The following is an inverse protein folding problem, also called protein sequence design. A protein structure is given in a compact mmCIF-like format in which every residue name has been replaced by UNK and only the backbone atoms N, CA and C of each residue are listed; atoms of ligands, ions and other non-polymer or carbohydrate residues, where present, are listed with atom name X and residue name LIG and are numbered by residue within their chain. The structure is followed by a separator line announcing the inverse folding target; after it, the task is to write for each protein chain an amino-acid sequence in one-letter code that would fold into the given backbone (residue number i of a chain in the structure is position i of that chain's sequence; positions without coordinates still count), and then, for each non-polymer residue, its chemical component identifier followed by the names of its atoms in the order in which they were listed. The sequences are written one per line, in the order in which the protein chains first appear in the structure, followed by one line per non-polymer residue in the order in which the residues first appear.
data_IF_170666539097
#
_entry.id   IF_170666539097
#
_cell.length_a   1.000
_cell.length_b   1.000
_cell.length_c   1.000
_cell.angle_alpha   90.00
_cell.angle_beta   90.00
_cell.angle_gamma   90.00
#
_symmetry.space_group_name_H-M   'P 1'
#
loop_
_entity.id
_entity.type
_entity.pdbx_description
1 polymer ?
#
# COMPACT_ATOMS: atom_id res chain seq x y z
N UNK A 1 -37.83 -5.46 -15.77
CA UNK A 1 -36.19 -5.28 -14.60
C UNK A 1 -35.42 -6.97 -14.40
N UNK A 2 -34.71 -7.08 -15.56
CA UNK A 2 -33.56 -8.20 -15.63
C UNK A 2 -32.46 -8.39 -14.47
N UNK A 3 -32.66 -9.96 -14.04
CA UNK A 3 -31.41 -9.95 -12.88
C UNK A 3 -30.67 -9.06 -13.02
N UNK A 4 -29.89 -9.09 -14.12
CA UNK A 4 -28.82 -7.90 -14.78
C UNK A 4 -28.69 -6.99 -14.25
N UNK A 5 -29.78 -6.41 -14.22
CA UNK A 5 -30.17 -4.82 -13.65
C UNK A 5 -30.17 -4.95 -11.88
N UNK A 6 -30.37 -5.98 -11.12
CA UNK A 6 -30.36 -6.01 -10.01
C UNK A 6 -28.79 -6.68 -9.69
N UNK A 7 -28.31 -7.15 -9.82
CA UNK A 7 -26.64 -7.60 -9.85
C UNK A 7 -26.25 -6.26 -10.48
N UNK A 8 -26.07 -5.74 -11.48
CA UNK A 8 -25.69 -4.45 -11.42
C UNK A 8 -25.83 -3.37 -10.36
N UNK A 9 -26.86 -3.39 -10.05
CA UNK A 9 -27.62 -2.49 -8.35
C UNK A 9 -26.70 -3.04 -6.76
N UNK A 10 -26.49 -4.00 -6.80
CA UNK A 10 -26.12 -5.06 -5.81
C UNK A 10 -24.56 -4.30 -6.09
N UNK A 11 -23.54 -4.67 -6.95
CA UNK A 11 -22.12 -4.20 -7.02
C UNK A 11 -22.16 -2.88 -7.57
N UNK A 12 -22.90 -2.11 -7.50
CA UNK A 12 -22.43 -0.63 -7.90
C UNK A 12 -22.39 -0.15 -9.21
N UNK A 13 -22.37 -1.13 -10.04
CA UNK A 13 -21.80 -1.25 -11.28
C UNK A 13 -22.68 -0.46 -12.56
N UNK A 14 -24.20 0.41 -12.30
CA UNK A 14 -25.06 0.98 -13.16
C UNK A 14 -24.73 2.66 -13.05
N UNK A 15 -24.23 3.06 -13.94
CA UNK A 15 -24.38 4.47 -14.11
C UNK A 15 -25.63 4.90 -13.13
N UNK A 16 -25.68 6.58 -12.80
CA UNK A 16 -26.47 6.84 -11.60
C UNK A 16 -27.94 6.86 -12.10
N UNK A 17 -28.13 7.14 -13.56
CA UNK A 17 -29.37 7.14 -13.80
C UNK A 17 -30.14 5.91 -13.88
N UNK A 18 -29.33 5.09 -14.34
CA UNK A 18 -30.13 3.54 -14.24
C UNK A 18 -30.44 2.68 -12.54
N UNK A 19 -29.43 3.48 -11.90
CA UNK A 19 -29.71 3.08 -10.45
C UNK A 19 -30.74 3.75 -9.74
N UNK A 20 -31.31 5.04 -10.23
CA UNK A 20 -31.90 5.78 -9.77
C UNK A 20 -33.58 4.79 -10.38
N UNK A 21 -33.28 4.58 -11.71
CA UNK A 21 -34.76 3.75 -11.78
C UNK A 21 -34.71 2.92 -11.41
N UNK A 22 -33.89 1.86 -10.70
CA UNK A 22 -33.50 0.48 -9.99
C UNK A 22 -34.53 0.92 -9.00
N UNK A 23 -34.02 1.77 -8.24
CA UNK A 23 -34.26 2.32 -6.84
C UNK A 23 -35.58 2.59 -6.33
N UNK A 24 -35.98 3.40 -7.37
CA UNK A 24 -37.28 3.70 -7.60
C UNK A 24 -38.42 2.21 -7.91
N UNK A 25 -38.26 1.38 -8.49
CA UNK A 25 -38.80 -0.07 -8.67
C UNK A 25 -38.90 -0.97 -7.63
N UNK A 26 -37.69 -1.13 -7.30
CA UNK A 26 -37.47 -1.40 -5.92
C UNK A 26 -38.61 -1.10 -4.63
N UNK A 27 -38.78 0.01 -4.82
CA UNK A 27 -39.72 0.90 -3.62
C UNK A 27 -40.75 0.79 -3.96
N UNK A 28 -41.16 0.63 -4.96
CA UNK A 28 -42.83 0.14 -5.60
C UNK A 28 -43.15 -0.97 -6.24
N UNK A 29 -42.33 -1.90 -6.30
CA UNK A 29 -42.61 -3.11 -6.55
C UNK A 29 -41.82 -3.90 -5.50
N UNK A 30 -43.25 -5.11 -4.57
CA UNK A 30 -42.80 -5.78 -3.70
C UNK A 30 -42.12 -7.20 -4.06
N UNK A 31 -42.09 -7.78 -5.25
CA UNK A 31 -42.00 -8.83 -6.33
C UNK A 31 -40.53 -8.45 -6.35
N UNK A 32 -39.83 -7.69 -7.46
CA UNK A 32 -38.74 -6.61 -7.25
C UNK A 32 -37.64 -6.49 -6.13
N UNK A 33 -38.16 -5.92 -5.06
CA UNK A 33 -37.70 -6.17 -3.78
C UNK A 33 -37.45 -7.37 -3.17
N UNK A 34 -38.28 -8.46 -3.15
CA UNK A 34 -37.87 -9.89 -2.75
C UNK A 34 -36.87 -10.62 -3.48
N UNK A 35 -36.89 -10.75 -4.64
CA UNK A 35 -35.41 -10.87 -5.46
C UNK A 35 -34.35 -10.18 -5.45
N UNK A 36 -34.07 -8.84 -4.97
CA UNK A 36 -33.16 -8.26 -4.38
C UNK A 36 -32.71 -8.72 -3.44
N UNK A 37 -33.86 -8.78 -2.02
CA UNK A 37 -32.74 -9.70 -0.95
C UNK A 37 -32.72 -11.00 -1.23
N UNK A 38 -33.00 -11.72 -1.88
CA UNK A 38 -32.62 -13.39 -2.40
C UNK A 38 -31.21 -13.05 -2.59
N UNK A 39 -31.14 -12.39 -3.92
CA UNK A 39 -29.63 -11.92 -4.47
C UNK A 39 -28.72 -11.88 -3.38
N UNK A 40 -28.93 -10.86 -2.30
CA UNK A 40 -28.31 -10.00 -1.39
C UNK A 40 -27.95 -11.40 -0.34
N UNK A 41 -28.58 -11.96 -0.13
CA UNK A 41 -28.93 -13.45 0.60
C UNK A 41 -27.60 -14.26 0.07
N UNK A 42 -27.67 -14.99 -1.34
CA UNK A 42 -27.06 -15.51 -1.86
C UNK A 42 -25.27 -14.90 -2.13
N UNK A 43 -25.22 -13.32 -2.68
CA UNK A 43 -23.57 -13.08 -2.55
C UNK A 43 -23.25 -12.83 -0.81
N UNK A 44 -24.42 -12.56 0.29
CA UNK A 44 -23.63 -12.59 1.52
C UNK A 44 -22.15 -12.92 1.79
N UNK A 45 -21.83 -14.12 1.46
CA UNK A 45 -20.52 -14.82 2.08
C UNK A 45 -19.41 -14.34 1.07
N UNK A 46 -19.61 -14.10 -0.28
CA UNK A 46 -18.72 -13.58 -1.47
C UNK A 46 -18.36 -12.26 -0.67
N UNK A 47 -19.18 -11.18 -0.48
CA UNK A 47 -19.49 -9.71 0.01
C UNK A 47 -18.61 -9.96 1.50
N UNK A 48 -18.71 -10.74 2.46
CA UNK A 48 -18.18 -11.20 3.67
C UNK A 48 -16.45 -11.14 3.38
N UNK A 49 -16.19 -12.40 2.17
CA UNK A 49 -15.16 -12.62 2.35
C UNK A 49 -14.27 -11.38 1.53
N UNK A 50 -14.91 -10.81 0.92
CA UNK A 50 -14.25 -9.76 0.20
C UNK A 50 -14.21 -8.07 1.05
N UNK A 51 -14.92 -7.97 1.91
CA UNK A 51 -14.61 -7.00 3.10
C UNK A 51 -13.37 -7.62 4.17
N UNK A 52 -13.67 -8.91 4.52
CA UNK A 52 -12.56 -9.60 5.23
C UNK A 52 -10.99 -9.60 4.66
N UNK A 53 -10.82 -9.56 3.22
CA UNK A 53 -9.66 -9.49 2.59
C UNK A 53 -9.44 -7.78 2.80
N UNK A 54 -10.38 -6.85 2.40
CA UNK A 54 -10.00 -5.57 2.68
C UNK A 54 -9.11 -5.18 3.92
N UNK A 55 -10.32 -5.77 4.87
CA UNK A 55 -9.58 -5.33 6.29
C UNK A 55 -7.82 -6.00 7.16
N UNK A 56 -7.73 -7.50 6.42
CA UNK A 56 -6.76 -8.01 6.16
C UNK A 56 -5.97 -8.55 4.64
N UNK A 57 -5.46 -7.46 4.16
CA UNK A 57 -5.33 -7.75 2.94
C UNK A 57 -4.27 -8.24 2.86
N UNK A 58 -3.82 -9.54 1.75
CA UNK A 58 -3.17 -10.69 1.79
C UNK A 58 -1.73 -10.26 1.35
N UNK A 59 -0.61 -11.21 1.88
CA UNK A 59 0.93 -10.33 1.88
C UNK A 59 0.75 -10.04 0.18
N UNK A 60 1.52 -9.30 -0.19
CA UNK A 60 1.66 -8.66 -1.96
C UNK A 60 2.79 -10.06 -2.14
N UNK A 61 2.93 -10.18 -3.13
CA UNK A 61 4.36 -11.27 -3.97
C UNK A 61 5.62 -10.73 -3.79
N UNK A 62 6.25 -10.99 -3.40
CA UNK A 62 7.94 -10.08 -2.93
C UNK A 62 8.33 -9.33 -3.75
N UNK A 63 8.44 -8.29 -3.93
CA UNK A 63 8.67 -7.38 -4.64
C UNK A 63 7.82 -6.72 -5.63
N UNK A 64 6.58 -7.20 -6.29
CA UNK A 64 5.32 -6.74 -6.72
C UNK A 64 5.51 -4.90 -6.35
N UNK A 65 5.96 -4.31 -5.29
CA UNK A 65 6.66 -2.90 -5.18
C UNK A 65 7.14 -2.46 -6.24
N UNK A 66 8.13 -2.96 -5.75
CA UNK A 66 9.22 -2.43 -6.99
C UNK A 66 8.93 -2.67 -8.26
N UNK A 67 8.71 -3.57 -8.68
CA UNK A 67 8.33 -3.73 -10.54
C UNK A 67 7.51 -2.99 -10.55
N UNK A 68 6.28 -2.65 -9.70
CA UNK A 68 4.91 -1.92 -10.53
C UNK A 68 5.73 -0.46 -10.22
N UNK A 69 6.81 0.19 -9.05
CA UNK A 69 7.24 0.76 -9.21
C UNK A 69 8.07 1.57 -10.64
N UNK A 70 8.83 0.17 -10.85
CA UNK A 70 9.93 0.54 -12.12
C UNK A 70 8.66 0.60 -13.25
N UNK A 71 7.57 -0.07 -13.34
CA UNK A 71 7.00 0.03 -14.76
C UNK A 71 6.46 1.55 -14.91
N UNK A 72 5.87 1.98 -13.82
CA UNK A 72 4.89 3.28 -13.66
C UNK A 72 6.36 4.24 -13.87
N UNK A 73 7.45 4.35 -13.65
CA UNK A 73 8.60 5.16 -14.30
C UNK A 73 9.06 4.90 -15.55
N UNK A 74 8.72 3.26 -16.14
CA UNK A 74 9.34 3.36 -17.43
C UNK A 74 8.18 4.37 -18.18
N UNK A 75 6.70 3.63 -17.94
CA UNK A 75 5.55 4.52 -17.90
C UNK A 75 5.85 5.78 -18.41
N UNK A 76 5.96 6.04 -17.32
CA UNK A 76 6.04 8.05 -17.58
C UNK A 76 7.23 8.58 -18.76
N UNK A 77 8.73 7.67 -18.22
CA UNK A 77 9.52 8.31 -19.41
C UNK A 77 9.17 7.92 -20.54
N UNK A 78 8.41 7.14 -20.96
CA UNK A 78 8.15 6.29 -22.41
C UNK A 78 7.05 7.59 -23.04
N UNK A 79 5.82 8.18 -22.12
CA UNK A 79 4.59 8.29 -22.86
C UNK A 79 4.71 9.81 -22.01
N UNK A 80 5.18 10.64 -21.11
CA UNK A 80 5.03 11.91 -20.70
C UNK A 80 5.80 13.04 -21.97
N UNK A 81 5.19 13.78 -22.08
CA UNK A 81 5.99 14.83 -22.89
C UNK A 81 7.10 15.74 -22.24
N UNK A 82 8.43 15.61 -22.38
CA UNK A 82 9.33 16.13 -21.69
C UNK A 82 9.40 17.65 -21.42
N UNK A 83 8.70 18.48 -20.24
CA UNK A 83 8.87 19.52 -20.20
C UNK A 83 10.43 20.14 -20.01
N UNK A 84 10.84 20.56 -20.73
CA UNK A 84 12.02 21.31 -20.75
C UNK A 84 12.10 22.53 -19.81
N UNK A 85 11.66 22.12 -18.65
CA UNK A 85 11.69 23.37 -17.39
C UNK A 85 13.37 23.54 -17.47
N UNK A 86 13.66 24.99 -17.40
CA UNK A 86 15.09 25.03 -17.14
C UNK A 86 15.66 24.28 -15.31
N UNK A 87 16.15 23.35 -15.63
CA UNK A 87 15.88 22.58 -14.20
C UNK A 87 17.53 23.89 -12.94
N UNK A 88 16.68 23.97 -11.95
CA UNK A 88 16.94 24.75 -10.89
C UNK A 88 18.37 24.26 -10.39
N UNK A 89 18.38 22.62 -10.09
CA UNK A 89 19.51 21.74 -10.09
C UNK A 89 20.24 22.79 -11.11
N UNK A 90 20.60 22.38 -12.76
CA UNK A 90 21.57 22.93 -13.55
C UNK A 90 22.14 24.08 -13.45
N UNK A 91 20.95 25.11 -12.71
CA UNK A 91 21.37 26.07 -12.73
C UNK A 91 22.27 26.33 -10.82
N UNK A 92 21.92 25.92 -10.37
CA UNK A 92 22.76 25.43 -9.31
C UNK A 92 24.17 24.88 -9.00
N UNK A 93 24.32 24.25 -10.12
CA UNK A 93 25.60 23.81 -10.30
C UNK A 93 26.13 24.28 -11.04
N UNK A 94 25.83 25.25 -12.48
CA UNK A 94 26.28 26.02 -13.05
C UNK A 94 27.85 27.01 -11.83
N UNK A 95 26.89 27.27 -10.84
CA UNK A 95 26.93 28.40 -9.64
C UNK A 95 28.17 27.45 -8.82
N UNK A 96 28.83 26.11 -8.71
CA UNK A 96 29.52 25.33 -8.01
C UNK A 96 30.78 25.47 -8.60
N UNK A 97 31.99 25.64 -8.16
CA UNK A 97 32.67 25.74 -9.00
C UNK A 97 33.19 24.57 -8.56
N UNK A 98 34.16 23.97 -9.74
CA UNK A 98 34.56 22.22 -9.97
C UNK A 98 35.90 22.64 -9.52
N UNK A 99 36.55 23.61 -8.14
CA UNK A 99 37.47 23.23 -7.73
C UNK A 99 37.43 21.95 -7.49
N UNK A 100 38.18 20.96 -8.29
CA UNK A 100 38.63 19.35 -7.20
C UNK A 100 39.23 19.80 -6.03
N UNK A 101 38.65 20.37 -5.21
CA UNK A 101 38.80 20.01 -3.67
C UNK A 101 39.10 18.61 -3.91
N UNK A 102 40.47 18.16 -4.26
CA UNK A 102 41.21 17.24 -2.71
C UNK A 102 40.29 17.33 -1.67
N UNK A 103 39.13 16.36 -1.55
CA UNK A 103 38.64 16.25 -0.47
C UNK A 103 39.51 14.87 0.41
N UNK A 104 40.70 15.56 0.80
CA UNK A 104 41.29 14.46 2.03
C UNK A 104 40.41 14.30 2.85
N UNK A 105 39.78 12.86 2.63
CA UNK A 105 38.95 11.86 3.07
C UNK A 105 39.76 11.74 4.29
N UNK A 106 40.34 12.49 4.85
CA UNK A 106 41.09 12.27 6.71
C UNK A 106 40.07 11.33 6.91
N UNK A 107 40.36 10.32 7.30
CA UNK A 107 39.55 9.13 7.26
C UNK A 107 39.02 9.39 9.38
N UNK A 108 37.99 9.88 9.28
CA UNK A 108 37.37 10.23 10.59
C UNK A 108 36.69 9.49 11.21
N UNK A 109 37.17 7.79 10.69
CA UNK A 109 36.54 6.65 11.24
C UNK A 109 37.31 6.22 12.32
N UNK A 110 37.26 6.50 13.35
CA UNK A 110 37.45 6.94 14.68
C UNK A 110 36.53 6.39 15.01
N UNK A 111 35.83 5.23 14.73
CA UNK A 111 34.88 4.11 15.81
C UNK A 111 35.30 4.38 17.13
N UNK A 112 34.50 4.60 17.83
CA UNK A 112 34.27 4.82 19.39
C UNK A 112 34.03 3.29 19.73
N UNK A 113 34.78 2.33 19.67
CA UNK A 113 35.20 1.26 20.29
C UNK A 113 34.34 1.22 21.49
N UNK A 114 33.21 0.67 21.90
CA UNK A 114 32.47 0.87 23.25
C UNK A 114 33.37 -0.03 24.51
N UNK A 115 33.72 0.96 25.20
CA UNK A 115 34.82 -0.04 26.02
C UNK A 115 33.70 -0.60 27.48
N UNK A 116 34.33 -1.70 26.73
CA UNK A 116 33.13 -3.08 27.91
C UNK A 116 33.72 -3.03 29.04
N UNK A 117 32.00 -2.61 29.30
CA UNK A 117 31.84 -2.90 30.94
C UNK A 117 32.63 -3.82 31.69
N UNK A 118 33.49 -3.80 32.77
CA UNK A 118 34.00 -4.79 33.40
C UNK A 118 32.88 -6.08 33.89
N UNK A 119 33.34 -7.25 33.74
CA UNK A 119 32.27 -8.23 34.26
C UNK A 119 32.10 -7.56 35.66
N UNK A 120 30.80 -7.95 35.81
CA UNK A 120 29.79 -8.62 37.20
C UNK A 120 31.06 -9.38 38.39
N UNK A 121 31.25 -9.66 39.33
CA UNK A 121 31.67 -10.85 39.64
C UNK A 121 30.71 -11.72 39.95
N UNK A 122 31.70 -12.60 40.33
CA UNK A 122 30.21 -14.07 40.01
C UNK A 122 30.11 -14.33 41.32
N UNK A 123 28.10 -14.37 41.05
CA UNK A 123 27.35 -14.82 42.06
C UNK A 123 27.56 -15.84 42.78
N UNK A 124 27.50 -15.97 44.53
CA UNK A 124 28.05 -17.15 45.03
C UNK A 124 26.75 -17.94 44.76
N UNK A 125 27.39 -19.65 44.70
CA UNK A 125 26.67 -20.52 44.26
C UNK A 125 25.77 -21.13 45.25
N UNK A 126 24.35 -20.99 44.80
CA UNK A 126 22.93 -21.31 45.57
C UNK A 126 23.62 -23.27 45.87
N UNK A 127 23.41 -22.87 47.14
CA UNK A 127 23.90 -24.16 47.89
C UNK A 127 22.40 -24.92 48.21
N UNK A 128 21.44 -25.74 47.27
CA UNK A 128 20.16 -26.43 47.47
C UNK A 128 20.57 -27.56 48.65
N UNK A 129 19.70 -27.18 49.73
CA UNK A 129 19.20 -28.16 50.94
C UNK A 129 19.19 -29.42 50.36
N UNK A 130 19.81 -30.39 50.35
CA UNK A 130 20.18 -31.92 50.33
C UNK A 130 18.89 -32.31 51.74
N UNK A 131 18.43 -33.53 51.25
CA UNK A 131 17.36 -34.12 51.75
C UNK A 131 17.87 -35.32 52.94
#
# INVERSE_FOLDING_TARGET
MSDEDLIGYLFDLLDPGDRAAVAARVATDTETAARLEHLRAAVAPVLSAAEFERECPPEPRPGLALRTLAAVARHVVDSEPRVVEPSVVAAFLRDYPTEAAELDFDSGTRARVPQAAPAPPPAPARRWPRR
#
